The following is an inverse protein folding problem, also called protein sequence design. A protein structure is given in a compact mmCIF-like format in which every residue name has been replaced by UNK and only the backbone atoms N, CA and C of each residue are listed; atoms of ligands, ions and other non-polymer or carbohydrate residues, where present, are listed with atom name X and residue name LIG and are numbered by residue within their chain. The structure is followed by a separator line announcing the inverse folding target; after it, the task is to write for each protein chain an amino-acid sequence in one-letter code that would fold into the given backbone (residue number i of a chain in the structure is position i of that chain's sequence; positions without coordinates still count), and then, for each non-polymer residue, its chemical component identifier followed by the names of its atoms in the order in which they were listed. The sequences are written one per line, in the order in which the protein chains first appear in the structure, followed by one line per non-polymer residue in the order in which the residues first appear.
data_IF_046114288221
#
_entry.id   IF_046114288221
#
_cell.length_a   1.000
_cell.length_b   1.000
_cell.length_c   1.000
_cell.angle_alpha   90.00
_cell.angle_beta   90.00
_cell.angle_gamma   90.00
#
_symmetry.space_group_name_H-M   'P 1'
#
loop_
_entity.id
_entity.type
_entity.pdbx_description
1 polymer ?
#
# COMPACT_ATOMS: atom_id res chain seq x y z
N UNK A 1 8.08 1.28 19.34
CA UNK A 1 6.84 1.67 18.55
C UNK A 1 6.37 3.17 19.54
N UNK A 2 5.96 2.79 21.09
CA UNK A 2 5.56 3.51 21.41
C UNK A 2 6.08 5.57 21.09
N UNK A 3 7.86 5.22 21.63
CA UNK A 3 8.08 6.24 20.91
C UNK A 3 7.71 7.47 19.59
N UNK A 4 7.99 6.54 18.60
CA UNK A 4 7.53 7.10 17.38
C UNK A 4 5.89 7.33 17.35
N UNK A 5 4.74 6.64 18.39
CA UNK A 5 3.39 6.91 18.06
C UNK A 5 3.57 8.53 18.92
N UNK A 6 4.18 8.28 20.37
CA UNK A 6 4.37 9.50 21.00
C UNK A 6 4.65 10.59 20.06
N UNK A 7 5.64 10.41 18.91
CA UNK A 7 5.65 11.79 17.66
C UNK A 7 4.38 11.66 17.05
N UNK A 8 4.12 10.99 16.71
CA UNK A 8 3.13 11.33 15.60
C UNK A 8 1.90 11.41 15.97
N UNK A 9 1.06 11.00 17.20
CA UNK A 9 0.06 11.50 17.79
C UNK A 9 0.51 12.70 18.64
N UNK A 10 1.71 13.18 19.29
CA UNK A 10 1.49 14.28 20.48
C UNK A 10 2.58 15.39 19.69
N UNK A 11 3.39 15.93 20.39
CA UNK A 11 4.51 16.79 20.00
C UNK A 11 5.12 17.27 18.79
N UNK A 12 4.68 16.21 18.18
CA UNK A 12 5.63 16.23 16.70
C UNK A 12 4.46 16.48 15.56
N UNK A 13 3.37 16.26 15.84
CA UNK A 13 1.96 16.67 15.09
C UNK A 13 1.16 17.97 15.47
N UNK A 14 1.65 18.74 16.20
CA UNK A 14 2.10 20.26 16.48
C UNK A 14 2.98 20.74 16.29
N UNK A 15 4.28 20.41 15.78
CA UNK A 15 5.54 20.77 16.09
C UNK A 15 6.00 21.28 14.72
N UNK A 16 6.79 21.85 14.12
CA UNK A 16 6.83 22.42 12.73
C UNK A 16 7.26 21.10 11.45
N UNK A 17 6.82 21.58 10.49
CA UNK A 17 6.58 20.96 9.35
C UNK A 17 8.09 19.31 9.00
N UNK A 18 9.04 20.15 9.41
CA UNK A 18 10.08 18.72 9.20
C UNK A 18 10.08 17.80 10.23
N UNK A 19 9.27 18.29 11.31
CA UNK A 19 8.73 17.31 12.43
C UNK A 19 8.11 16.41 12.40
N UNK A 20 6.80 16.66 11.79
CA UNK A 20 6.18 15.65 11.05
C UNK A 20 6.46 14.97 10.22
N UNK A 21 7.31 15.52 9.23
CA UNK A 21 7.63 15.03 8.02
C UNK A 21 8.42 13.74 8.75
N UNK A 22 9.40 14.02 9.25
CA UNK A 22 10.08 12.52 10.22
C UNK A 22 9.65 11.99 10.86
N UNK A 23 8.42 12.18 11.75
CA UNK A 23 7.65 11.49 12.39
C UNK A 23 6.92 10.67 10.89
N UNK A 24 6.38 10.82 9.86
CA UNK A 24 6.10 10.22 9.49
C UNK A 24 6.70 8.86 9.00
N UNK A 25 8.20 9.60 8.35
CA UNK A 25 9.07 8.40 7.62
C UNK A 25 9.38 7.42 8.88
N UNK A 26 9.48 7.66 10.01
CA UNK A 26 9.87 7.24 11.13
C UNK A 26 8.69 5.86 11.09
N UNK A 27 7.79 6.15 11.49
CA UNK A 27 6.63 5.08 10.98
C UNK A 27 6.21 4.61 10.29
N UNK A 28 6.68 5.32 8.62
CA UNK A 28 6.89 3.79 7.89
C UNK A 28 8.08 2.99 7.85
N UNK A 29 8.94 3.43 8.52
CA UNK A 29 9.88 2.47 8.84
C UNK A 29 9.77 1.04 9.65
N UNK A 30 9.19 1.80 10.76
CA UNK A 30 8.44 0.73 11.71
C UNK A 30 7.79 -0.22 11.28
N UNK A 31 6.69 -0.16 10.26
CA UNK A 31 5.89 -0.82 9.88
C UNK A 31 6.75 -1.89 9.06
N UNK A 32 7.78 -1.05 8.03
CA UNK A 32 8.56 -2.02 7.56
C UNK A 32 9.64 -2.98 7.81
N UNK A 33 9.48 -2.45 8.78
CA UNK A 33 10.70 -3.56 10.06
C UNK A 33 9.89 -4.60 10.46
N UNK A 34 8.61 -4.01 10.74
CA UNK A 34 7.59 -5.23 11.59
C UNK A 34 7.25 -6.12 10.34
N UNK A 35 7.03 -5.60 8.95
CA UNK A 35 6.94 -6.55 7.91
C UNK A 35 7.40 -7.41 7.38
N UNK A 36 7.82 -8.55 7.15
CA UNK A 36 8.54 -9.47 6.49
C UNK A 36 8.67 -8.76 4.96
N UNK A 37 9.89 -8.81 4.23
CA UNK A 37 10.23 -8.33 2.54
C UNK A 37 9.62 -9.51 1.81
N UNK A 38 8.13 -8.96 1.48
CA UNK A 38 7.65 -9.68 1.00
C UNK A 38 7.23 -8.63 -0.08
N UNK A 39 6.64 -9.63 -1.55
CA UNK A 39 5.96 -8.75 -2.81
C UNK A 39 4.83 -9.39 -3.35
N UNK A 40 3.69 -8.97 -2.54
CA UNK A 40 2.31 -9.00 -2.56
C UNK A 40 2.43 -9.48 -4.66
N UNK A 41 1.60 -10.42 -4.32
CA UNK A 41 1.72 -11.43 -6.05
C UNK A 41 0.26 -10.66 -6.69
N UNK A 42 -0.30 -10.33 -5.92
CA UNK A 42 -1.79 -9.47 -6.20
C UNK A 42 -1.43 -8.02 -6.78
N UNK A 43 -0.03 -7.39 -6.65
CA UNK A 43 0.03 -5.96 -6.74
C UNK A 43 0.64 -6.37 -8.28
N UNK A 44 -0.21 -4.86 -8.95
CA UNK A 44 0.04 -4.71 -10.67
C UNK A 44 1.22 -4.90 -10.91
N UNK A 45 1.39 -6.30 -11.69
CA UNK A 45 2.31 -6.78 -12.33
C UNK A 45 2.51 -6.01 -14.04
N UNK A 46 3.22 -5.11 -13.65
CA UNK A 46 3.41 -4.15 -15.49
C UNK A 46 4.11 -5.34 -16.11
N UNK A 47 2.78 -5.60 -17.04
CA UNK A 47 2.43 -6.75 -17.85
C UNK A 47 4.35 -6.87 -19.04
N UNK A 48 4.64 -7.66 -18.97
CA UNK A 48 5.74 -8.30 -19.64
C UNK A 48 6.88 -6.97 -19.68
N UNK A 49 8.33 -7.35 -18.86
CA UNK A 49 9.08 -6.12 -18.86
C UNK A 49 9.93 -6.68 -20.49
N UNK A 50 9.73 -7.04 -21.78
CA UNK A 50 9.90 -7.00 -23.08
C UNK A 50 8.79 -7.03 -23.82
N UNK A 51 8.27 -5.78 -24.59
CA UNK A 51 7.82 -5.72 -25.68
C UNK A 51 8.12 -6.85 -27.12
N UNK A 52 9.10 -7.45 -27.10
CA UNK A 52 9.47 -8.42 -27.90
C UNK A 52 9.06 -9.76 -27.43
N UNK A 53 8.53 -10.09 -26.35
CA UNK A 53 8.09 -11.32 -25.48
C UNK A 53 6.42 -10.65 -25.70
N UNK A 54 5.94 -10.34 -25.57
CA UNK A 54 4.31 -9.66 -26.33
C UNK A 54 4.49 -9.61 -27.44
N UNK A 55 5.11 -9.43 -28.12
CA UNK A 55 4.94 -9.44 -29.79
C UNK A 55 4.76 -10.74 -30.24
N UNK A 56 5.48 -11.54 -29.83
CA UNK A 56 6.01 -13.12 -29.64
C UNK A 56 4.96 -13.69 -29.33
N UNK A 57 4.14 -13.84 -27.97
CA UNK A 57 3.21 -14.18 -27.47
C UNK A 57 1.86 -13.81 -28.12
N UNK A 58 2.19 -12.85 -29.09
CA UNK A 58 0.38 -12.71 -29.47
C UNK A 58 -0.26 -13.54 -30.69
N UNK A 59 -1.14 -14.14 -30.28
CA UNK A 59 -1.81 -14.90 -31.75
C UNK A 59 -2.37 -14.26 -32.60
N UNK A 60 -2.23 -15.04 -33.81
CA UNK A 60 -1.92 -14.90 -35.54
C UNK A 60 -3.26 -14.16 -35.46
N UNK A 61 -3.29 -12.79 -36.06
CA UNK A 61 -4.76 -11.93 -36.49
C UNK A 61 -5.64 -12.48 -36.70
N UNK A 62 -6.43 -12.97 -36.10
CA UNK A 62 -7.82 -13.80 -36.08
C UNK A 62 -8.71 -13.25 -35.16
N UNK A 63 -8.65 -13.17 -33.63
CA UNK A 63 -9.75 -12.50 -32.28
C UNK A 63 -9.12 -11.67 -31.69
N UNK A 64 -9.84 -10.43 -32.07
CA UNK A 64 -9.21 -8.89 -31.35
C UNK A 64 -10.45 -8.33 -30.25
N UNK A 65 -10.61 -9.97 -29.43
CA UNK A 65 -11.29 -9.66 -28.41
C UNK A 65 -11.19 -10.50 -27.28
N UNK A 66 -10.59 -11.63 -27.69
CA UNK A 66 -10.08 -12.77 -26.53
C UNK A 66 -8.76 -12.58 -25.84
N UNK A 67 -7.55 -11.98 -26.47
CA UNK A 67 -6.40 -11.69 -25.45
C UNK A 67 -6.72 -10.27 -24.41
N UNK A 68 -7.55 -9.42 -24.25
CA UNK A 68 -7.93 -8.42 -22.78
C UNK A 68 -8.79 -9.02 -22.00
N UNK A 69 -9.70 -10.24 -22.50
CA UNK A 69 -10.72 -11.29 -21.83
C UNK A 69 -9.69 -12.07 -21.22
N UNK A 70 -8.26 -12.92 -21.55
CA UNK A 70 -7.98 -13.90 -21.42
C UNK A 70 -6.76 -12.87 -20.41
N UNK A 71 -6.45 -11.72 -20.22
CA UNK A 71 -5.21 -11.46 -19.51
C UNK A 71 -5.88 -11.08 -18.34
N UNK A 72 -7.38 -10.85 -18.02
CA UNK A 72 -8.34 -10.32 -17.09
C UNK A 72 -8.47 -11.97 -16.04
N UNK A 73 -8.90 -12.94 -17.08
CA UNK A 73 -9.27 -14.16 -16.50
C UNK A 73 -8.08 -15.06 -15.67
N UNK A 74 -6.89 -14.54 -16.61
CA UNK A 74 -6.17 -15.31 -16.03
C UNK A 74 -5.15 -14.26 -14.43
N UNK A 75 -5.58 -13.16 -14.30
CA UNK A 75 -5.15 -12.14 -13.44
C UNK A 75 -6.12 -12.74 -12.36
N UNK A 76 -7.48 -13.06 -12.15
CA UNK A 76 -8.70 -13.15 -10.82
C UNK A 76 -8.21 -14.83 -11.07
N UNK A 77 -7.65 -15.31 -11.41
CA UNK A 77 -7.39 -17.06 -11.45
C UNK A 77 -6.48 -17.37 -10.14
N UNK A 78 -5.29 -16.49 -9.88
CA UNK A 78 -4.13 -16.73 -9.24
C UNK A 78 -3.89 -16.00 -7.69
N UNK A 79 -5.05 -15.38 -7.72
CA UNK A 79 -5.33 -14.04 -6.24
C UNK A 79 -5.90 -14.95 -4.98
N UNK A 80 -6.07 -15.74 -4.96
CA UNK A 80 -6.87 -16.49 -3.81
C UNK A 80 -6.26 -17.51 -2.72
N UNK A 81 -4.99 -17.53 -3.15
CA UNK A 81 -4.65 -18.47 -2.39
C UNK A 81 -3.38 -18.18 -1.08
N UNK A 82 -3.35 -16.63 -0.98
CA UNK A 82 -1.84 -16.39 -0.12
C UNK A 82 -2.27 -15.69 1.28
N UNK A 83 -3.64 -15.75 1.16
CA UNK A 83 -3.91 -15.37 3.08
C UNK A 83 -3.96 -16.43 4.00
N UNK A 84 -3.46 -17.49 3.26
CA UNK A 84 -3.70 -18.72 4.52
C UNK A 84 -2.48 -19.08 5.00
N UNK A 85 -1.30 -18.49 4.78
CA UNK A 85 0.16 -18.47 5.09
C UNK A 85 0.66 -16.90 5.76
N UNK A 86 -0.34 -15.98 5.48
CA UNK A 86 0.04 -14.73 6.64
C UNK A 86 0.04 -14.34 8.27
N UNK A 87 1.44 -15.58 8.62
CA UNK A 87 1.46 -15.03 10.24
C UNK A 87 2.08 -13.94 10.69
N UNK A 88 1.48 -13.07 11.41
CA UNK A 88 1.98 -11.73 11.73
C UNK A 88 2.26 -11.63 13.33
N UNK A 89 3.35 -11.45 13.96
CA UNK A 89 2.82 -11.12 15.51
C UNK A 89 2.09 -10.60 16.21
N UNK A 90 1.58 -10.99 16.90
CA UNK A 90 0.23 -9.90 17.26
C UNK A 90 0.92 -8.51 17.38
N UNK A 91 1.92 -8.59 18.52
CA UNK A 91 2.40 -7.02 18.46
C UNK A 91 2.68 -6.07 17.36
N UNK A 92 3.11 -6.92 15.83
CA UNK A 92 3.52 -6.66 14.70
C UNK A 92 2.33 -5.99 14.37
N UNK A 93 1.04 -6.87 14.31
CA UNK A 93 -0.30 -6.21 14.22
C UNK A 93 -0.47 -5.24 14.17
N UNK A 94 -1.03 -5.08 15.88
CA UNK A 94 -1.33 -4.00 16.90
C UNK A 94 -0.06 -2.67 16.20
N UNK A 95 1.26 -2.95 16.35
CA UNK A 95 1.86 -1.55 15.78
C UNK A 95 1.76 -1.26 13.82
N UNK A 96 1.18 -2.15 13.25
CA UNK A 96 0.88 -1.65 12.12
C UNK A 96 -0.03 -1.15 11.95
N UNK A 97 -1.22 -1.18 12.54
CA UNK A 97 -2.70 -0.63 12.42
C UNK A 97 -2.56 0.94 12.96
N UNK A 98 -1.35 1.06 14.16
CA UNK A 98 -1.81 2.44 14.73
C UNK A 98 -0.19 3.40 13.63
N UNK A 99 0.65 2.39 12.78
CA UNK A 99 1.24 3.02 11.92
C UNK A 99 0.49 3.51 10.68
N UNK A 100 -0.71 2.73 10.18
CA UNK A 100 -1.75 2.21 8.95
C UNK A 100 -2.24 3.95 9.69
N UNK A 101 -3.24 4.04 10.71
CA UNK A 101 -3.41 5.11 11.37
C UNK A 101 -3.30 6.55 11.10
N UNK A 102 -1.86 6.82 11.77
CA UNK A 102 -0.78 7.81 11.75
C UNK A 102 -0.75 8.49 10.44
N UNK A 103 -0.63 7.35 9.25
CA UNK A 103 0.15 7.56 7.83
C UNK A 103 -1.45 8.19 7.08
N UNK A 104 -2.95 7.44 7.44
CA UNK A 104 -4.32 8.38 7.55
C UNK A 104 -4.08 9.40 8.01
N UNK A 105 -3.81 9.89 8.62
CA UNK A 105 -3.91 11.24 9.73
C UNK A 105 -3.05 11.84 8.96
N UNK A 106 -1.81 11.61 8.39
CA UNK A 106 -1.16 12.36 7.67
C UNK A 106 -0.91 12.56 6.14
N UNK A 107 -1.85 11.80 5.64
CA UNK A 107 -2.41 12.04 4.35
C UNK A 107 -3.26 13.67 4.69
N UNK A 108 -4.12 13.79 5.41
CA UNK A 108 -4.76 15.43 6.00
C UNK A 108 -4.08 16.42 5.91
N UNK A 109 -2.37 16.10 6.33
CA UNK A 109 -1.96 17.05 6.74
C UNK A 109 -1.83 18.66 5.93
N UNK A 110 -1.98 19.74 6.66
CA UNK A 110 -1.79 20.98 5.31
C UNK A 110 -0.34 21.35 4.70
N UNK A 111 0.70 20.44 4.64
CA UNK A 111 2.07 20.08 4.07
C UNK A 111 2.05 19.68 3.65
N UNK A 112 2.24 19.97 1.60
CA UNK A 112 2.56 18.95 0.68
C UNK A 112 3.46 17.50 0.97
N UNK A 113 4.71 18.13 1.75
CA UNK A 113 5.69 17.62 1.81
C UNK A 113 4.91 15.97 2.44
N UNK A 114 4.60 16.26 3.52
CA UNK A 114 4.31 15.38 5.05
C UNK A 114 2.86 14.63 3.72
N UNK A 115 2.31 15.29 2.87
CA UNK A 115 0.97 14.50 2.35
C UNK A 115 1.59 13.01 1.37
N UNK A 116 2.43 13.74 0.57
CA UNK A 116 3.34 13.04 -0.62
C UNK A 116 4.38 12.02 0.66
N UNK A 117 4.77 12.24 1.46
CA UNK A 117 5.53 11.22 2.19
C UNK A 117 4.80 10.10 2.82
N UNK A 118 3.42 10.81 3.09
CA UNK A 118 3.01 9.47 3.76
C UNK A 118 1.98 8.32 2.41
N UNK A 119 1.54 8.77 2.08
CA UNK A 119 1.24 8.48 0.51
C UNK A 119 1.97 7.39 0.29
N UNK A 120 3.43 7.75 0.11
CA UNK A 120 4.94 6.98 -0.69
C UNK A 120 5.18 5.67 0.44
N UNK A 121 4.59 6.21 1.74
CA UNK A 121 4.75 5.13 3.05
C UNK A 121 3.51 3.79 2.79
N UNK A 122 2.07 4.13 2.85
CA UNK A 122 1.07 3.89 2.83
C UNK A 122 1.54 2.69 1.65
N UNK A 123 1.61 3.06 0.34
CA UNK A 123 1.69 2.43 -0.88
C UNK A 123 2.74 1.47 -1.01
N UNK A 124 3.92 1.47 0.21
CA UNK A 124 4.37 0.26 0.52
C UNK A 124 4.62 -0.12 1.65
N UNK A 125 3.71 0.10 2.29
CA UNK A 125 3.20 -0.87 3.26
C UNK A 125 2.13 -1.60 2.53
N UNK A 126 1.32 -1.21 2.28
CA UNK A 126 0.13 -1.89 1.48
C UNK A 126 0.32 -3.19 0.55
N UNK A 127 1.48 -3.05 0.02
CA UNK A 127 2.29 -3.81 -1.10
C UNK A 127 2.65 -5.04 -0.52
N UNK A 128 2.85 -5.14 0.99
CA UNK A 128 3.40 -6.15 1.14
C UNK A 128 2.44 -7.08 2.45
N UNK A 129 1.29 -6.26 2.50
CA UNK A 129 -0.05 -7.12 2.73
C UNK A 129 -0.51 -8.14 2.15
N UNK A 130 -1.29 -8.59 2.50
CA UNK A 130 -2.22 -9.84 1.52
C UNK A 130 -2.86 -8.78 1.07
N UNK A 131 -3.94 -9.10 0.13
CA UNK A 131 -5.41 -8.82 -0.85
C UNK A 131 -6.18 -8.31 0.05
N UNK A 132 -6.60 -8.60 0.89
CA UNK A 132 -7.94 -8.44 1.82
C UNK A 132 -7.29 -7.39 3.16
N UNK A 133 -6.31 -7.19 3.25
CA UNK A 133 -5.89 -6.32 4.24
C UNK A 133 -5.44 -5.06 3.46
N UNK A 134 -4.76 -5.28 2.72
CA UNK A 134 -4.97 -4.33 1.45
C UNK A 134 -6.09 -3.54 0.79
N UNK A 135 -6.98 -4.00 1.02
CA UNK A 135 -8.23 -3.45 0.09
C UNK A 135 -9.08 -2.44 1.46
N UNK A 136 -8.68 -2.92 2.52
CA UNK A 136 -9.39 -2.43 3.58
C UNK A 136 -8.43 -1.15 4.16
N UNK A 137 -7.27 -1.09 3.53
CA UNK A 137 -6.29 0.02 3.71
C UNK A 137 -7.09 1.37 2.37
N UNK A 138 -7.12 0.53 1.09
CA UNK A 138 -7.66 0.94 0.16
C UNK A 138 -9.00 1.80 0.17
N UNK A 139 -9.46 1.31 0.82
CA UNK A 139 -11.44 1.41 1.21
C UNK A 139 -10.77 2.73 2.26
N UNK A 140 -10.45 2.57 3.14
CA UNK A 140 -9.91 3.96 3.70
C UNK A 140 -9.42 5.56 3.30
N UNK A 141 -8.39 4.71 2.44
CA UNK A 141 -8.39 5.85 1.85
C UNK A 141 -9.33 6.90 0.71
N UNK A 142 -9.86 5.71 -0.17
CA UNK A 142 -10.86 6.55 -0.86
C UNK A 142 -11.99 7.12 0.31
N UNK A 143 -12.44 6.32 1.44
CA UNK A 143 -12.91 7.37 2.50
C UNK A 143 -12.91 8.70 2.77
N UNK A 144 -11.23 8.85 3.16
CA UNK A 144 -10.53 10.21 2.89
C UNK A 144 -10.96 11.13 2.18
N UNK A 145 -10.90 10.78 0.79
CA UNK A 145 -10.85 11.26 -0.68
C UNK A 145 -12.23 11.81 -1.11
N UNK A 146 -13.57 11.04 -0.50
CA UNK A 146 -14.84 11.48 -0.71
C UNK A 146 -15.02 12.16 0.05
N UNK A 147 -14.73 12.19 1.60
CA UNK A 147 -14.94 12.81 2.26
C UNK A 147 -14.53 14.14 2.46
N UNK A 148 -14.20 15.13 1.81
CA UNK A 148 -13.83 16.25 1.22
C UNK A 148 -14.75 16.80 0.57
N UNK A 149 -16.08 16.53 0.05
CA UNK A 149 -16.69 17.10 -0.94
C UNK A 149 -18.14 18.19 0.21
N UNK A 150 -17.24 18.38 1.77
CA UNK A 150 -18.06 19.18 2.46
C UNK A 150 -17.86 20.33 3.09
#
# INVERSE_FOLDING_TARGET
WAAAAALASGAGASGGSLARLLATKLAQRVALVALAPTVAPWRYQRGCRSLEANLASAPEAGEVGAASAALADAADAECNDDDEDFEMDEVAGEVLEDVIEALLSSLRDKDTVVRWSAAKGLGRITGRLPSSLADDVVGSVLELLCAVEG
#
